data_IF_442338637560
#
_entry.id   IF_442338637560
#
_cell.length_a   1.000
_cell.length_b   1.000
_cell.length_c   1.000
_cell.angle_alpha   90.00
_cell.angle_beta   90.00
_cell.angle_gamma   90.00
#
_symmetry.space_group_name_H-M   'P 1'
#
loop_
_entity.id
_entity.type
_entity.pdbx_description
1 polymer ?
#
# COMPACT_ATOMS: atom_id res chain seq x y z
N UNK A 1 -21.30 35.45 66.88
CA UNK A 1 -20.80 34.47 66.71
C UNK A 1 -20.70 33.05 66.57
N UNK A 2 -19.33 32.30 65.91
CA UNK A 2 -19.24 32.71 64.53
C UNK A 2 -18.54 31.61 63.99
N UNK A 3 -17.90 31.79 63.29
CA UNK A 3 -16.09 31.79 62.62
C UNK A 3 -15.71 30.68 62.04
N UNK A 4 -15.01 29.83 60.83
CA UNK A 4 -13.72 30.89 60.19
C UNK A 4 -13.56 29.93 58.88
N UNK A 5 -13.03 30.50 57.77
CA UNK A 5 -12.02 30.55 57.11
C UNK A 5 -10.98 29.72 56.72
N UNK A 6 -10.49 29.32 55.72
CA UNK A 6 -10.15 30.34 54.79
C UNK A 6 -9.21 29.58 53.45
N UNK A 7 -8.96 30.09 52.10
CA UNK A 7 -7.94 30.78 51.74
C UNK A 7 -7.72 31.11 50.26
N UNK A 8 -8.49 31.93 49.23
CA UNK A 8 -8.08 31.78 48.36
C UNK A 8 -6.73 31.44 47.74
N UNK A 9 -6.16 31.29 46.44
CA UNK A 9 -5.32 31.70 45.89
C UNK A 9 -5.59 31.87 44.25
N UNK A 10 -5.29 33.27 43.69
CA UNK A 10 -5.73 34.09 42.02
C UNK A 10 -4.21 33.43 41.34
N UNK A 11 -4.00 33.08 40.44
CA UNK A 11 -3.14 33.34 39.84
C UNK A 11 -3.13 34.85 38.25
N UNK A 12 -2.50 35.53 38.83
CA UNK A 12 -2.60 36.61 37.24
C UNK A 12 -1.84 36.23 36.35
N UNK A 13 -2.18 37.26 35.75
CA UNK A 13 -1.21 36.85 34.03
C UNK A 13 -0.18 37.52 33.95
N UNK A 14 0.80 38.11 33.04
CA UNK A 14 2.41 37.74 33.11
C UNK A 14 2.49 39.58 32.85
N UNK A 15 3.68 40.27 33.74
CA UNK A 15 4.07 41.74 33.52
C UNK A 15 4.67 41.97 32.00
N UNK A 16 4.88 42.81 31.37
CA UNK A 16 5.25 43.03 30.17
C UNK A 16 6.64 44.24 30.83
N UNK A 17 7.34 44.16 30.18
CA UNK A 17 8.66 45.18 30.41
C UNK A 17 9.04 46.26 29.25
N UNK A 18 8.65 47.05 29.24
CA UNK A 18 9.38 48.59 28.60
C UNK A 18 10.76 48.49 29.46
N UNK A 19 11.97 49.45 28.51
CA UNK A 19 12.99 50.04 28.96
C UNK A 19 14.05 50.19 27.54
N UNK A 20 14.35 51.56 27.08
CA UNK A 20 15.05 52.04 25.96
C UNK A 20 16.26 52.06 27.02
N UNK A 21 17.50 52.21 25.80
CA UNK A 21 18.74 52.52 26.01
C UNK A 21 19.88 52.64 25.15
N UNK A 22 19.91 53.59 25.06
CA UNK A 22 20.85 54.09 23.30
C UNK A 22 22.40 54.07 23.83
N UNK A 23 23.53 53.34 23.15
CA UNK A 23 24.88 54.34 22.90
C UNK A 23 25.52 53.97 22.17
N UNK A 24 25.61 54.89 21.97
CA UNK A 24 27.11 55.15 20.49
C UNK A 24 28.03 55.98 20.77
N UNK A 25 28.63 55.85 19.98
CA UNK A 25 30.68 56.71 19.95
C UNK A 25 31.78 55.21 20.17
N UNK A 26 32.61 54.94 19.68
CA UNK A 26 33.45 56.01 19.22
C UNK A 26 34.66 55.29 17.82
N UNK A 27 35.19 56.19 16.56
CA UNK A 27 35.98 56.07 16.18
C UNK A 27 36.84 55.19 15.02
N UNK A 28 37.58 55.55 14.20
CA UNK A 28 37.69 56.92 13.49
C UNK A 28 37.90 56.59 11.65
N UNK A 29 37.66 57.78 11.22
CA UNK A 29 38.31 57.95 9.22
C UNK A 29 39.20 57.75 9.43
N UNK A 30 40.36 57.11 7.82
CA UNK A 30 40.76 57.52 7.13
C UNK A 30 40.74 56.77 5.51
N UNK A 31 40.42 58.12 4.84
CA UNK A 31 40.96 58.05 3.21
C UNK A 31 41.89 58.81 3.18
N UNK A 32 42.72 58.60 1.50
CA UNK A 32 42.96 59.07 1.00
C UNK A 32 42.32 59.15 -0.53
N UNK A 33 42.51 60.30 -1.56
CA UNK A 33 42.03 60.72 -3.25
C UNK A 33 43.58 60.38 -3.18
N UNK A 34 43.26 59.65 -4.82
CA UNK A 34 43.77 60.66 -6.02
C UNK A 34 43.54 60.45 -7.20
N UNK A 35 42.70 60.90 -8.26
CA UNK A 35 42.69 61.15 -9.66
C UNK A 35 43.60 60.77 -10.46
N UNK A 36 43.74 59.87 -11.59
CA UNK A 36 44.54 60.46 -12.49
C UNK A 36 43.93 59.48 -13.72
N UNK A 37 43.84 60.25 -15.15
CA UNK A 37 43.52 60.53 -16.54
C UNK A 37 44.55 59.65 -16.87
N UNK A 38 43.77 59.14 -18.01
CA UNK A 38 44.51 57.98 -18.79
C UNK A 38 44.01 57.13 -19.52
N UNK A 39 43.67 57.30 -21.06
CA UNK A 39 43.27 57.19 -22.45
C UNK A 39 43.89 55.75 -22.28
N UNK A 40 43.31 54.76 -22.95
CA UNK A 40 43.93 53.55 -23.36
C UNK A 40 43.11 52.27 -23.91
N UNK A 41 42.51 52.52 -25.46
CA UNK A 41 42.25 50.81 -26.06
C UNK A 41 42.14 49.90 -25.28
N UNK A 42 40.07 48.95 -25.90
CA UNK A 42 40.11 48.23 -24.73
C UNK A 42 40.30 46.75 -25.60
N UNK A 43 39.59 45.73 -25.00
CA UNK A 43 38.97 44.79 -25.74
C UNK A 43 37.51 44.83 -25.70
N UNK A 44 37.22 43.95 -26.90
CA UNK A 44 35.91 43.60 -26.99
C UNK A 44 35.03 42.90 -25.91
N UNK A 45 33.79 43.90 -25.92
CA UNK A 45 32.60 42.99 -24.72
C UNK A 45 31.99 42.11 -26.21
N UNK A 46 32.51 40.75 -26.34
CA UNK A 46 31.89 40.15 -26.81
C UNK A 46 30.77 39.10 -26.11
N UNK A 47 29.67 39.97 -26.32
CA UNK A 47 28.40 38.81 -26.27
C UNK A 47 28.38 37.82 -26.83
N UNK A 48 28.58 36.45 -26.34
CA UNK A 48 28.25 35.40 -26.23
C UNK A 48 28.67 34.46 -25.81
N UNK A 49 27.65 34.34 -24.37
CA UNK A 49 27.84 32.69 -23.73
C UNK A 49 25.85 32.49 -23.83
N UNK A 50 25.43 32.10 -25.14
CA UNK A 50 24.62 31.45 -24.80
C UNK A 50 24.79 30.22 -24.07
N UNK A 51 24.07 30.09 -22.86
CA UNK A 51 23.64 28.53 -22.31
C UNK A 51 22.69 28.02 -23.29
N UNK A 52 23.50 26.92 -23.54
CA UNK A 52 23.11 25.90 -24.41
C UNK A 52 21.63 25.91 -23.81
N UNK A 53 20.09 26.30 -24.25
CA UNK A 53 18.80 25.88 -23.93
C UNK A 53 18.92 24.64 -23.78
N UNK A 54 18.86 24.47 -21.93
CA UNK A 54 18.57 22.81 -21.77
C UNK A 54 18.39 21.86 -22.63
N UNK A 55 18.10 20.56 -23.69
CA UNK A 55 17.57 19.84 -24.13
C UNK A 55 16.25 19.62 -23.65
N UNK A 56 15.42 20.14 -24.07
CA UNK A 56 13.83 19.62 -23.37
C UNK A 56 13.46 18.67 -23.06
N UNK A 57 14.32 17.50 -23.44
CA UNK A 57 14.12 15.90 -22.81
C UNK A 57 15.07 15.83 -21.69
N UNK A 58 15.77 16.63 -21.29
CA UNK A 58 17.00 17.66 -19.83
C UNK A 58 15.93 18.29 -18.79
N UNK A 59 15.00 19.21 -19.66
CA UNK A 59 13.92 19.75 -18.69
C UNK A 59 12.51 19.14 -18.17
N UNK A 60 12.56 18.13 -19.03
CA UNK A 60 11.19 17.32 -18.63
C UNK A 60 11.59 16.43 -17.78
N UNK A 61 12.62 15.68 -17.64
CA UNK A 61 13.67 15.07 -16.54
C UNK A 61 13.64 15.75 -15.28
N UNK A 62 13.84 17.09 -15.30
CA UNK A 62 14.28 18.02 -14.33
C UNK A 62 12.84 18.23 -13.54
N UNK A 63 12.03 18.26 -14.28
CA UNK A 63 10.35 18.69 -14.18
C UNK A 63 10.08 17.17 -13.33
N UNK A 64 10.66 15.63 -14.01
CA UNK A 64 9.89 14.85 -12.96
C UNK A 64 10.74 14.85 -11.73
N UNK A 65 11.91 14.81 -11.78
CA UNK A 65 12.97 14.41 -10.66
C UNK A 65 11.97 15.85 -9.26
N UNK A 66 12.04 17.02 -10.10
CA UNK A 66 11.49 17.80 -8.98
C UNK A 66 10.04 17.03 -8.42
N UNK A 67 9.19 17.09 -9.95
CA UNK A 67 7.61 16.27 -9.04
C UNK A 67 8.07 15.33 -7.93
N UNK A 68 8.95 14.40 -8.65
CA UNK A 68 9.64 13.36 -7.65
C UNK A 68 9.87 13.55 -6.31
N UNK A 69 11.17 14.82 -6.22
CA UNK A 69 11.29 15.63 -4.56
C UNK A 69 10.50 16.01 -3.89
N UNK A 70 9.32 16.81 -4.26
CA UNK A 70 7.94 17.06 -3.76
C UNK A 70 6.91 16.83 -3.85
N UNK A 71 6.83 15.59 -3.96
CA UNK A 71 5.87 14.64 -4.09
C UNK A 71 6.83 13.32 -2.68
N UNK A 72 7.96 13.52 -2.23
CA UNK A 72 8.11 13.10 -1.05
C UNK A 72 8.50 13.27 0.04
N UNK A 73 8.53 14.86 0.21
CA UNK A 73 8.53 14.94 1.76
C UNK A 73 10.10 15.51 1.83
N UNK A 74 11.11 15.56 0.91
CA UNK A 74 12.06 16.44 0.75
C UNK A 74 13.39 15.39 1.78
N UNK A 75 13.21 14.49 2.55
CA UNK A 75 13.84 13.79 3.26
C UNK A 75 14.08 12.64 2.67
N UNK A 76 13.63 11.73 1.60
CA UNK A 76 13.59 10.25 1.13
C UNK A 76 14.91 10.61 0.10
N UNK A 77 15.31 11.81 0.17
CA UNK A 77 16.37 12.57 -0.73
C UNK A 77 17.95 12.04 -0.63
N UNK A 78 18.52 11.70 0.69
CA UNK A 78 19.38 11.16 0.95
C UNK A 78 20.20 10.05 0.88
N UNK A 79 18.51 8.90 0.91
CA UNK A 79 18.52 7.32 1.17
C UNK A 79 18.34 7.05 0.19
N UNK A 80 18.32 6.44 -1.30
CA UNK A 80 18.10 5.56 -2.74
C UNK A 80 16.67 4.90 -1.63
N UNK A 81 15.68 5.46 -2.67
CA UNK A 81 14.12 5.17 -2.35
C UNK A 81 14.21 3.75 -2.65
N UNK A 82 14.20 3.42 -2.02
CA UNK A 82 13.60 1.71 -2.18
C UNK A 82 12.12 1.75 -2.28
N UNK A 83 12.01 0.84 -3.56
CA UNK A 83 10.85 0.66 -4.22
C UNK A 83 10.98 -0.88 -3.63
N UNK A 84 9.50 -1.82 -3.63
CA UNK A 84 9.28 -2.71 -3.62
C UNK A 84 9.07 -3.42 -5.24
N UNK A 85 9.19 -3.94 -5.96
CA UNK A 85 8.32 -4.18 -7.29
C UNK A 85 7.65 -5.24 -7.15
N UNK A 86 6.20 -5.11 -7.36
CA UNK A 86 5.17 -6.05 -7.70
C UNK A 86 5.79 -7.58 -8.38
N UNK A 87 6.81 -7.37 -9.51
CA UNK A 87 7.29 -8.34 -9.91
C UNK A 87 6.28 -8.41 -11.51
N UNK A 88 5.54 -7.44 -11.58
CA UNK A 88 4.66 -7.69 -12.75
C UNK A 88 4.97 -5.79 -13.53
N UNK A 89 5.78 -6.00 -14.49
CA UNK A 89 5.89 -4.74 -15.59
C UNK A 89 4.95 -3.83 -15.48
N UNK A 90 4.22 -4.58 -15.93
CA UNK A 90 2.47 -3.83 -16.12
C UNK A 90 2.10 -3.17 -14.97
N UNK A 91 2.35 -3.54 -13.83
CA UNK A 91 2.35 -2.39 -12.39
C UNK A 91 3.49 -1.62 -12.14
N UNK A 92 4.10 -2.43 -12.12
CA UNK A 92 5.63 -1.34 -11.71
C UNK A 92 5.76 -0.28 -12.48
N UNK A 93 5.17 -0.54 -13.60
CA UNK A 93 5.66 0.58 -14.74
C UNK A 93 4.61 1.89 -14.54
N UNK A 94 3.25 1.76 -13.54
CA UNK A 94 3.06 2.85 -12.99
C UNK A 94 2.87 3.21 -12.09
N UNK A 95 4.18 2.69 -11.36
CA UNK A 95 4.41 3.42 -10.16
C UNK A 95 5.57 3.99 -10.00
N UNK A 96 6.33 5.11 -9.35
CA UNK A 96 7.47 5.17 -9.36
C UNK A 96 8.45 5.04 -9.07
N UNK A 97 9.69 4.60 -9.96
CA UNK A 97 10.65 4.08 -9.72
C UNK A 97 10.75 2.77 -9.40
N UNK A 98 9.51 2.01 -10.42
CA UNK A 98 9.22 0.30 -10.90
C UNK A 98 8.82 -0.41 -9.48
N UNK A 99 8.08 0.36 -8.62
CA UNK A 99 7.31 -0.55 -7.47
C UNK A 99 6.98 0.47 -6.07
N UNK A 100 6.25 -0.39 -5.27
CA UNK A 100 5.61 0.42 -4.19
C UNK A 100 6.66 0.94 -3.47
N UNK A 101 6.42 2.29 -3.12
CA UNK A 101 7.59 3.12 -2.08
C UNK A 101 7.37 2.44 -0.90
N UNK A 102 8.71 1.89 -0.20
CA UNK A 102 9.10 1.76 0.91
C UNK A 102 9.23 2.96 1.83
N UNK A 103 8.94 2.84 3.19
CA UNK A 103 8.35 3.92 4.37
C UNK A 103 7.66 4.90 3.86
N UNK A 104 6.85 4.34 3.69
CA UNK A 104 5.32 4.90 3.06
C UNK A 104 3.88 4.32 3.86
N UNK A 105 2.79 5.41 3.30
CA UNK A 105 1.43 4.95 4.37
C UNK A 105 0.87 4.57 2.50
N UNK A 106 0.34 3.25 2.28
CA UNK A 106 -0.75 2.77 1.33
C UNK A 106 -1.82 2.26 1.59
N UNK A 107 -2.85 3.07 1.61
CA UNK A 107 -4.35 2.19 1.74
C UNK A 107 -5.06 1.18 0.79
N UNK A 108 -5.37 0.31 1.02
CA UNK A 108 -6.27 -0.53 0.37
C UNK A 108 -7.41 -0.67 0.71
N UNK A 109 -8.76 -0.41 -0.24
CA UNK A 109 -9.57 -0.37 -0.12
C UNK A 109 -10.40 -1.77 -0.75
N UNK A 110 -11.09 -3.08 0.53
CA UNK A 110 -11.75 -3.80 -0.12
C UNK A 110 -12.87 -3.65 0.18
N UNK A 111 -13.79 -4.86 -0.36
CA UNK A 111 -15.11 -5.38 -0.28
C UNK A 111 -15.30 -6.91 0.25
N UNK A 112 -14.17 -7.56 -0.54
CA UNK A 112 -13.92 -8.61 -0.11
C UNK A 112 -12.27 -8.95 0.97
N UNK A 113 -12.72 -9.40 1.77
CA UNK A 113 -11.35 -9.37 3.05
C UNK A 113 -10.42 -10.46 2.85
N UNK A 114 -10.54 -11.36 2.56
CA UNK A 114 -9.60 -12.39 1.76
C UNK A 114 -9.21 -11.72 0.83
N UNK A 115 -8.84 -11.56 -0.26
CA UNK A 115 -8.18 -10.55 -1.47
C UNK A 115 -7.43 -9.27 -0.56
N UNK A 116 -7.86 -8.61 0.03
CA UNK A 116 -7.58 -7.40 1.04
C UNK A 116 -5.96 -8.01 2.14
N UNK A 117 -6.40 -9.09 2.69
CA UNK A 117 -5.47 -9.65 3.59
C UNK A 117 -4.44 -10.53 3.03
N UNK A 118 -4.53 -11.31 1.26
CA UNK A 118 -3.53 -11.57 0.87
C UNK A 118 -2.96 -11.25 -0.21
N UNK A 119 -3.19 -10.11 -0.31
CA UNK A 119 -2.61 -8.67 -1.01
C UNK A 119 -1.36 -7.78 0.09
N UNK A 120 -1.93 -7.58 1.09
CA UNK A 120 -1.20 -7.28 2.29
C UNK A 120 -0.05 -7.69 2.66
N UNK A 121 -0.23 -9.17 2.85
CA UNK A 121 0.40 -10.43 3.63
C UNK A 121 1.45 -10.60 2.56
N UNK A 122 1.11 -10.47 1.27
CA UNK A 122 2.29 -10.79 -0.15
C UNK A 122 3.07 -9.66 0.09
N UNK A 123 2.72 -8.51 0.10
CA UNK A 123 3.45 -7.74 0.09
C UNK A 123 4.66 -7.51 1.81
N UNK A 124 4.04 -7.45 2.52
CA UNK A 124 4.72 -7.58 3.94
C UNK A 124 5.42 -8.66 3.79
N UNK A 125 5.11 -9.53 3.15
CA UNK A 125 6.31 -10.86 3.24
C UNK A 125 7.44 -10.61 2.51
N UNK A 126 7.31 -10.25 1.55
CA UNK A 126 8.34 -9.80 0.29
C UNK A 126 9.18 -8.52 1.36
N UNK A 127 8.20 -7.31 1.71
CA UNK A 127 9.29 -6.69 3.05
C UNK A 127 10.50 -7.03 3.87
N UNK A 128 9.53 -8.45 4.59
CA UNK A 128 10.34 -9.26 5.50
C UNK A 128 10.92 -9.72 4.77
N UNK A 129 11.26 -10.06 3.57
CA UNK A 129 12.26 -10.94 3.02
C UNK A 129 13.55 -9.69 2.38
N UNK A 130 13.31 -8.57 2.08
CA UNK A 130 14.40 -7.82 1.94
C UNK A 130 15.13 -7.06 2.88
N UNK A 131 14.71 -7.61 4.17
CA UNK A 131 15.32 -6.72 5.46
C UNK A 131 15.71 -7.18 6.35
N UNK A 132 16.52 -7.58 7.29
CA UNK A 132 17.30 -7.55 8.54
C UNK A 132 15.56 -7.94 9.36
N UNK A 133 14.97 -7.14 9.98
CA UNK A 133 13.85 -7.20 10.76
C UNK A 133 12.61 -7.83 10.11
N UNK A 134 12.29 -9.29 10.31
CA UNK A 134 11.18 -10.06 9.53
C UNK A 134 10.20 -10.10 10.57
N UNK A 135 9.82 -8.93 11.27
CA UNK A 135 8.90 -8.88 12.36
C UNK A 135 7.87 -8.34 11.66
N UNK A 136 6.29 -8.79 11.62
CA UNK A 136 5.17 -8.37 11.21
C UNK A 136 4.57 -7.53 12.60
N UNK A 137 3.87 -6.19 12.23
CA UNK A 137 3.22 -6.03 13.62
C UNK A 137 1.60 -5.90 12.91
N UNK A 138 0.89 -6.14 13.01
CA UNK A 138 -0.65 -6.29 12.52
C UNK A 138 -2.10 -6.04 13.45
N UNK A 139 -2.23 -4.79 13.43
CA UNK A 139 -3.25 -4.39 14.31
C UNK A 139 -4.67 -4.84 13.33
N UNK A 140 -5.11 -5.77 14.18
CA UNK A 140 -6.29 -6.49 13.44
C UNK A 140 -7.69 -6.38 14.00
N UNK A 141 -8.81 -5.98 13.45
CA UNK A 141 -9.84 -5.82 13.73
C UNK A 141 -11.11 -6.68 12.86
N UNK A 142 -11.07 -7.72 13.74
CA UNK A 142 -12.01 -8.86 12.71
C UNK A 142 -13.32 -8.26 12.17
N UNK A 143 -13.73 -7.01 12.92
CA UNK A 143 -15.46 -6.79 12.21
C UNK A 143 -14.98 -5.66 11.56
N UNK A 144 -13.90 -5.02 11.23
CA UNK A 144 -13.43 -4.03 10.31
C UNK A 144 -13.88 -4.03 8.75
N UNK A 145 -13.16 -5.19 8.27
CA UNK A 145 -14.08 -5.62 6.32
C UNK A 145 -14.70 -7.07 6.80
N UNK A 146 -15.24 -7.18 7.79
CA UNK A 146 -16.01 -8.62 8.18
C UNK A 146 -15.70 -9.44 7.90
N UNK A 147 -14.49 -9.56 8.06
CA UNK A 147 -13.20 -11.05 7.86
C UNK A 147 -13.07 -12.11 8.55
N UNK A 148 -13.71 -11.81 10.11
CA UNK A 148 -13.53 -12.75 10.76
C UNK A 148 -11.91 -12.30 11.37
N UNK A 149 -11.76 -13.55 11.89
CA UNK A 149 -10.37 -13.67 12.29
C UNK A 149 -8.68 -13.94 11.49
N UNK A 150 -7.86 -13.41 11.37
CA UNK A 150 -6.54 -13.76 10.80
C UNK A 150 -6.69 -15.30 11.25
N UNK A 151 -6.25 -16.18 9.83
CA UNK A 151 -5.59 -17.04 10.07
C UNK A 151 -4.43 -17.51 9.56
N UNK A 152 -3.67 -17.30 10.72
CA UNK A 152 -1.73 -17.40 11.06
C UNK A 152 -1.43 -18.54 10.04
N UNK A 153 -1.54 -19.65 10.42
CA UNK A 153 -1.07 -20.49 9.19
C UNK A 153 -1.21 -20.41 8.16
N UNK A 154 -2.04 -19.82 7.50
CA UNK A 154 -2.23 -19.08 5.93
C UNK A 154 -0.72 -18.29 5.81
N UNK A 155 -0.35 -17.52 6.31
CA UNK A 155 0.42 -16.28 6.86
C UNK A 155 1.68 -16.90 5.54
N UNK A 156 1.83 -18.52 6.49
CA UNK A 156 3.55 -19.25 5.59
C UNK A 156 3.26 -19.11 4.22
N UNK A 157 2.49 -19.42 3.57
CA UNK A 157 2.38 -19.41 1.83
C UNK A 157 2.73 -17.88 1.40
N UNK A 158 2.63 -16.85 2.00
CA UNK A 158 3.30 -15.23 1.57
C UNK A 158 4.70 -14.46 2.36
N UNK A 159 5.04 -16.02 2.85
CA UNK A 159 6.58 -15.91 3.59
C UNK A 159 6.60 -14.81 5.01
N UNK A 160 5.38 -15.00 5.97
CA UNK A 160 5.16 -14.48 6.84
C UNK A 160 5.21 -15.65 7.97
N UNK A 161 6.20 -15.63 8.81
CA UNK A 161 6.66 -16.60 10.02
C UNK A 161 5.38 -16.17 10.97
N UNK A 162 4.44 -17.09 11.37
CA UNK A 162 3.41 -16.55 12.30
C UNK A 162 4.15 -16.08 14.08
N UNK A 163 5.40 -17.05 13.86
CA UNK A 163 6.24 -16.95 15.35
C UNK A 163 7.13 -15.23 15.76
N UNK A 164 7.07 -14.50 14.35
CA UNK A 164 7.10 -13.34 14.43
C UNK A 164 6.48 -11.60 14.20
N UNK A 165 5.27 -12.51 14.46
CA UNK A 165 3.98 -11.47 14.28
C UNK A 165 3.78 -10.74 15.75
N UNK A 166 3.38 -9.94 15.45
CA UNK A 166 3.14 -8.64 16.89
C UNK A 166 1.18 -8.57 16.36
N UNK A 167 0.40 -9.61 17.02
CA UNK A 167 -0.79 -9.18 16.66
C UNK A 167 -1.53 -8.43 17.95
N UNK A 168 -2.03 -6.85 17.64
CA UNK A 168 -2.19 -6.47 18.22
C UNK A 168 -4.08 -5.95 18.22
N UNK A 169 -5.36 -6.42 19.10
CA UNK A 169 -6.76 -6.22 18.59
C UNK A 169 -7.17 -4.94 19.45
N UNK A 170 -7.14 -3.46 18.65
CA UNK A 170 -7.85 -2.75 19.41
C UNK A 170 -9.43 -2.83 19.50
N UNK A 171 -9.90 -2.21 20.10
CA UNK A 171 -11.36 -2.16 19.95
C UNK A 171 -11.69 -0.45 19.30
N UNK A 172 -10.97 -0.24 18.85
CA UNK A 172 -11.36 1.62 18.24
C UNK A 172 -10.34 1.71 17.22
N UNK A 173 -10.42 2.24 16.18
CA UNK A 173 -9.94 2.89 15.33
C UNK A 173 -8.91 3.52 15.86
N UNK A 174 -8.88 4.29 17.29
CA UNK A 174 -7.93 5.78 17.70
C UNK A 174 -6.67 4.64 18.20
N UNK A 175 -7.16 3.71 18.92
CA UNK A 175 -6.30 2.42 19.65
C UNK A 175 -5.58 2.01 18.90
N UNK A 176 -5.61 1.28 17.69
CA UNK A 176 -5.22 0.74 16.46
C UNK A 176 -4.53 1.87 15.45
N UNK A 177 -4.63 2.94 15.52
CA UNK A 177 -3.64 4.20 14.54
C UNK A 177 -2.49 4.34 15.52
N UNK A 178 -2.95 4.60 16.84
CA UNK A 178 -2.11 4.76 18.05
C UNK A 178 -0.97 3.42 17.79
N UNK A 179 -1.46 2.14 18.04
CA UNK A 179 -0.38 1.17 17.75
C UNK A 179 0.33 0.97 16.81
N UNK A 180 -0.42 1.21 15.16
CA UNK A 180 0.20 1.72 14.19
C UNK A 180 1.85 2.78 14.56
N UNK A 181 1.21 3.74 14.79
CA UNK A 181 2.00 5.06 14.74
C UNK A 181 3.54 4.30 15.61
N UNK A 182 3.09 3.75 16.91
CA UNK A 182 4.35 3.18 17.45
C UNK A 182 5.43 2.31 17.24
N UNK A 183 4.67 1.17 15.94
CA UNK A 183 4.82 0.38 15.32
C UNK A 183 6.03 0.83 14.08
N UNK A 184 5.27 2.16 13.42
CA UNK A 184 6.56 2.54 12.80
C UNK A 184 7.21 3.19 13.43
N UNK A 185 7.03 3.90 14.43
CA UNK A 185 8.11 4.78 15.14
C UNK A 185 9.69 4.17 15.52
N UNK A 186 9.23 2.70 15.94
CA UNK A 186 10.24 1.42 16.48
C UNK A 186 11.23 1.46 15.69
N UNK A 187 10.88 1.28 13.93
CA UNK A 187 11.80 0.86 13.52
C UNK A 187 12.40 -0.76 12.97
N UNK A 188 11.81 -1.38 13.72
CA UNK A 188 12.50 -2.57 13.97
C UNK A 188 11.26 -4.19 13.36
N UNK A 189 10.54 -3.26 12.48
CA UNK A 189 9.68 -4.35 11.78
C UNK A 189 9.57 -4.12 10.74
N UNK A 190 9.24 -5.33 9.63
CA UNK A 190 9.12 -5.15 8.16
C UNK A 190 8.30 -4.20 7.51
N UNK A 191 7.17 -4.17 8.62
CA UNK A 191 5.97 -3.75 7.95
C UNK A 191 4.94 -3.71 9.64
N UNK A 192 3.84 -2.53 9.19
CA UNK A 192 3.10 -2.55 9.99
C UNK A 192 1.19 -2.10 8.97
N UNK A 193 0.08 -3.06 9.58
CA UNK A 193 -0.31 -3.42 8.71
C UNK A 193 -1.85 -3.01 9.82
N UNK A 194 -2.50 -2.36 9.38
CA UNK A 194 -3.68 -1.83 10.19
C UNK A 194 -5.49 -1.81 9.32
N UNK A 195 -6.30 -2.48 10.34
CA UNK A 195 -7.58 -2.52 9.52
C UNK A 195 -8.63 -1.40 10.42
N UNK A 196 -8.82 -0.78 9.74
CA UNK A 196 -9.00 0.50 9.86
C UNK A 196 -10.67 1.15 9.37
N UNK A 197 -11.61 1.47 9.62
CA UNK A 197 -13.05 1.89 9.48
C UNK A 197 -12.70 3.53 8.87
N UNK A 198 -11.81 4.40 9.94
CA UNK A 198 -12.10 5.55 9.49
C UNK A 198 -11.19 6.33 9.99
N UNK A 199 -10.33 7.08 8.97
CA UNK A 199 -9.03 7.86 9.26
C UNK A 199 -9.42 8.82 8.76
N UNK A 200 -8.97 9.75 10.10
CA UNK A 200 -8.90 11.14 9.21
C UNK A 200 -7.12 11.71 8.83
N UNK A 201 -7.27 12.95 8.01
CA UNK A 201 -6.16 13.19 7.42
C UNK A 201 -4.42 13.58 8.48
N UNK A 202 -5.23 14.01 9.44
CA UNK A 202 -4.27 14.48 10.33
C UNK A 202 -3.48 13.06 10.75
N UNK A 203 -3.96 11.71 11.19
CA UNK A 203 -3.80 10.68 11.37
C UNK A 203 -3.28 10.24 10.44
N UNK A 204 -3.48 10.35 9.28
CA UNK A 204 -3.06 9.78 8.11
C UNK A 204 -1.31 10.24 7.75
N UNK A 205 -1.26 11.84 8.47
CA UNK A 205 -0.27 12.38 7.77
C UNK A 205 0.88 11.87 9.35
N UNK A 206 0.42 11.52 10.35
CA UNK A 206 1.31 11.20 11.23
C UNK A 206 1.99 9.81 11.52
N UNK A 207 1.35 9.07 10.54
CA UNK A 207 1.34 7.82 9.74
C UNK A 207 2.81 7.62 9.15
N UNK A 208 2.12 8.46 7.54
CA UNK A 208 3.16 8.71 6.36
C UNK A 208 4.62 9.47 7.38
N UNK A 209 4.69 10.22 8.23
CA UNK A 209 5.69 11.12 8.37
C UNK A 209 6.88 10.07 9.71
N UNK A 210 5.84 8.86 10.07
CA UNK A 210 6.38 8.09 11.42
C UNK A 210 7.05 6.93 9.95
N UNK A 211 6.49 6.53 9.05
CA UNK A 211 6.99 5.87 7.99
C UNK A 211 7.88 6.31 7.30
N UNK A 212 8.05 7.36 7.22
CA UNK A 212 9.40 8.04 6.12
C UNK A 212 10.31 8.34 6.92
N UNK A 213 10.10 8.75 8.49
CA UNK A 213 11.43 8.61 9.49
C UNK A 213 12.15 7.64 9.75
N UNK A 214 11.90 6.63 9.48
CA UNK A 214 12.14 4.57 9.92
C UNK A 214 12.15 4.09 8.79
N UNK A 215 11.72 4.21 7.68
CA UNK A 215 11.84 3.31 6.03
C UNK A 215 10.58 2.02 6.51
N UNK A 216 9.65 2.00 7.46
CA UNK A 216 9.15 0.77 7.53
C UNK A 216 7.70 1.33 7.14
N UNK A 217 7.24 0.47 6.04
CA UNK A 217 6.35 0.41 5.60
C UNK A 217 5.17 0.47 5.98
N UNK A 218 3.70 1.17 5.60
CA UNK A 218 2.27 1.29 6.11
C UNK A 218 1.46 0.64 5.55
N UNK A 219 0.60 -0.53 5.66
CA UNK A 219 -0.30 -0.80 4.85
C UNK A 219 -1.55 -0.97 5.61
N UNK A 220 -2.25 -0.15 5.27
CA UNK A 220 -4.05 -0.03 5.70
C UNK A 220 -5.12 -0.15 4.69
N UNK A 221 -5.50 -1.47 5.79
CA UNK A 221 -6.70 -2.11 5.13
C UNK A 221 -8.22 -1.62 5.89
N UNK A 222 -8.87 -1.14 4.35
CA UNK A 222 -10.46 -0.48 4.64
C UNK A 222 -11.21 -1.13 3.96
N UNK A 223 -12.23 -0.84 4.54
CA UNK A 223 -14.07 -1.31 3.73
C UNK A 223 -14.16 -0.43 2.63
N UNK A 224 -14.32 -0.66 1.54
CA UNK A 224 -14.44 0.10 0.00
C UNK A 224 -15.31 1.10 0.38
N UNK A 225 -15.22 1.74 -0.17
CA UNK A 225 -16.20 3.31 0.06
C UNK A 225 -15.51 3.84 -1.59
N UNK A 226 -17.18 4.29 -1.97
CA UNK A 226 -17.33 5.28 -3.06
C UNK A 226 -16.36 7.05 -2.97
N UNK A 227 -16.79 6.95 -1.68
CA UNK A 227 -15.85 8.47 -1.50
C UNK A 227 -14.88 8.03 -0.29
N UNK A 228 -13.56 8.07 -0.75
CA UNK A 228 -12.56 7.77 -0.14
C UNK A 228 -12.42 9.33 0.62
N UNK A 229 -11.99 9.74 1.93
CA UNK A 229 -11.60 10.61 2.46
C UNK A 229 -10.19 11.29 2.12
N UNK A 230 -9.97 12.54 2.19
CA UNK A 230 -8.56 12.83 1.96
C UNK A 230 -7.75 12.33 2.68
N UNK A 231 -6.54 12.03 2.44
CA UNK A 231 -5.01 11.12 3.37
C UNK A 231 -4.20 11.40 2.74
N UNK A 232 -2.64 11.12 3.55
CA UNK A 232 -1.77 11.77 2.90
C UNK A 232 -0.81 10.59 3.03
N UNK A 233 -1.71 9.06 2.24
CA UNK A 233 -1.19 7.68 1.45
C UNK A 233 -0.77 8.12 0.34
N UNK A 234 0.66 7.86 0.29
CA UNK A 234 1.38 7.74 -1.53
C UNK A 234 0.46 7.03 -2.53
N UNK A 235 0.67 5.69 -2.21
CA UNK A 235 -0.74 5.51 -2.58
C UNK A 235 -2.17 4.64 -2.05
N UNK A 236 -2.94 4.83 -3.45
CA UNK A 236 -4.63 4.26 -2.68
C UNK A 236 -4.94 3.19 -4.12
N UNK A 237 -5.71 1.71 -3.27
CA UNK A 237 -5.82 0.89 -4.39
C UNK A 237 -7.15 0.53 -3.81
N UNK A 238 -7.96 0.16 -5.12
CA UNK A 238 -9.14 -0.85 -4.56
C UNK A 238 -9.43 -2.07 -5.03
N UNK A 239 -9.54 -3.18 -4.18
CA UNK A 239 -9.60 -4.64 -4.74
C UNK A 239 -11.08 -4.73 -4.81
N UNK A 240 -11.12 -5.38 -5.71
CA UNK A 240 -12.48 -6.10 -5.86
C UNK A 240 -12.96 -7.37 -6.31
N UNK A 241 -13.78 -8.08 -5.86
CA UNK A 241 -13.60 -9.55 -6.34
C UNK A 241 -14.40 -9.60 -7.32
N UNK A 242 -14.45 -10.43 -8.52
CA UNK A 242 -14.75 -10.68 -9.97
C UNK A 242 -15.85 -11.87 -9.46
N UNK A 243 -16.81 -11.98 -9.95
CA UNK A 243 -18.07 -13.08 -9.92
C UNK A 243 -17.26 -13.56 -10.77
N UNK A 244 -16.89 -14.81 -10.78
CA UNK A 244 -16.73 -16.09 -11.78
C UNK A 244 -17.95 -16.73 -12.03
N UNK A 245 -18.42 -16.47 -13.19
CA UNK A 245 -19.74 -17.29 -13.69
C UNK A 245 -19.04 -18.37 -13.81
N UNK A 246 -20.13 -18.89 -12.87
CA UNK A 246 -20.05 -20.85 -13.05
C UNK A 246 -20.37 -21.04 -14.53
N UNK A 247 -19.31 -21.74 -15.41
CA UNK A 247 -19.73 -22.34 -16.50
C UNK A 247 -21.06 -23.31 -16.05
N UNK A 248 -22.19 -23.44 -16.59
CA UNK A 248 -23.37 -24.09 -16.70
C UNK A 248 -22.62 -25.58 -16.78
N UNK A 249 -21.28 -26.57 -15.91
CA UNK A 249 -21.53 -27.68 -15.78
C UNK A 249 -22.79 -28.16 -15.83
N UNK A 250 -23.63 -28.42 -17.12
CA UNK A 250 -24.43 -29.42 -16.76
C UNK A 250 -24.47 -30.47 -16.00
N UNK A 251 -24.64 -30.53 -15.24
CA UNK A 251 -24.93 -31.67 -13.80
C UNK A 251 -26.43 -32.02 -14.08
N UNK A 252 -26.91 -32.23 -15.19
CA UNK A 252 -28.58 -32.28 -14.67
C UNK A 252 -29.08 -33.10 -13.83
N UNK A 253 -29.75 -32.31 -13.11
CA UNK A 253 -30.31 -33.88 -11.81
C UNK A 253 -30.77 -34.75 -12.50
N UNK A 254 -29.53 -35.70 -11.77
CA UNK A 254 -30.13 -37.12 -11.71
C UNK A 254 -30.96 -37.14 -10.27
N UNK A 255 -32.37 -37.00 -10.05
CA UNK A 255 -33.53 -36.80 -9.37
C UNK A 255 -34.61 -38.36 -9.36
N UNK A 256 -33.89 -39.29 -8.67
CA UNK A 256 -34.65 -39.88 -8.28
C UNK A 256 -35.52 -40.88 -9.36
N UNK A 257 -35.08 -41.96 -9.83
CA UNK A 257 -35.85 -43.01 -9.84
C UNK A 257 -36.16 -43.75 -8.87
N UNK A 258 -36.66 -44.06 -7.59
CA UNK A 258 -37.49 -45.02 -6.79
C UNK A 258 -37.02 -46.44 -7.11
N UNK A 259 -36.44 -46.75 -6.72
CA UNK A 259 -36.12 -47.78 -6.36
C UNK A 259 -36.08 -48.79 -4.96
N UNK A 260 -38.52 -49.09 -5.41
CA UNK A 260 -38.69 -50.00 -4.19
C UNK A 260 -38.43 -51.34 -3.67
N UNK A 261 -37.73 -51.56 -3.19
CA UNK A 261 -37.63 -52.67 -2.27
C UNK A 261 -36.46 -53.12 -1.20
N UNK A 262 -37.16 -53.58 -0.41
CA UNK A 262 -36.18 -54.31 0.63
C UNK A 262 -35.74 -53.99 2.41
N UNK A 263 -37.03 -54.12 3.32
CA UNK A 263 -36.74 -53.81 4.25
C UNK A 263 -36.17 -55.41 4.93
N UNK A 264 -35.07 -55.66 5.65
CA UNK A 264 -34.56 -56.61 6.40
C UNK A 264 -33.34 -56.41 6.64
N UNK A 265 -33.03 -56.11 7.97
CA UNK A 265 -32.61 -56.40 9.52
C UNK A 265 -30.46 -56.42 9.37
N UNK A 266 -30.39 -56.27 10.84
CA UNK A 266 -28.85 -55.64 10.38
C UNK A 266 -27.58 -56.46 10.99
N UNK A 267 -26.94 -55.90 10.41
CA UNK A 267 -25.31 -56.77 10.99
C UNK A 267 -23.92 -56.20 10.21
N UNK A 268 -23.55 -55.94 10.93
CA UNK A 268 -21.56 -55.81 10.72
C UNK A 268 -21.06 -55.67 9.45
N UNK A 269 -20.54 -54.39 9.18
CA UNK A 269 -19.21 -54.29 7.61
C UNK A 269 -18.43 -52.73 8.15
N UNK A 270 -17.45 -53.29 8.26
CA UNK A 270 -16.46 -52.38 7.67
C UNK A 270 -16.57 -51.21 7.13
N UNK A 271 -16.12 -49.78 7.56
CA UNK A 271 -15.65 -48.71 7.18
C UNK A 271 -14.22 -48.87 6.19
N UNK A 272 -13.97 -49.86 5.06
CA UNK A 272 -13.46 -49.69 4.28
C UNK A 272 -13.50 -48.02 3.03
N UNK A 273 -12.58 -47.16 3.34
CA UNK A 273 -12.71 -46.16 2.39
C UNK A 273 -12.19 -46.57 1.06
N UNK A 274 -13.25 -46.72 0.19
CA UNK A 274 -12.80 -47.30 -1.26
C UNK A 274 -12.50 -45.71 -2.13
N UNK A 275 -11.52 -44.97 -1.73
CA UNK A 275 -11.38 -43.49 -2.77
C UNK A 275 -10.95 -43.89 -4.20
N UNK A 276 -11.55 -43.04 -4.92
CA UNK A 276 -11.18 -43.53 -6.43
C UNK A 276 -9.67 -42.98 -6.74
N UNK A 277 -8.82 -44.72 -6.69
CA UNK A 277 -7.79 -44.63 -7.13
C UNK A 277 -7.33 -44.27 -9.01
N UNK A 278 -7.23 -42.87 -9.11
CA UNK A 278 -7.36 -42.46 -10.21
C UNK A 278 -6.95 -40.84 -10.47
N UNK A 279 -6.01 -40.56 -10.21
CA UNK A 279 -5.25 -39.24 -10.83
C UNK A 279 -4.49 -39.16 -11.76
N UNK A 280 -5.42 -39.27 -13.28
CA UNK A 280 -4.42 -38.86 -14.31
C UNK A 280 -4.28 -37.50 -14.22
N UNK A 281 -3.05 -37.40 -14.30
CA UNK A 281 -2.39 -36.47 -13.98
C UNK A 281 -2.44 -35.57 -15.36
N UNK A 282 -3.19 -35.62 -16.37
CA UNK A 282 -3.94 -34.43 -17.32
C UNK A 282 -4.91 -33.78 -17.73
N UNK A 283 -5.68 -33.27 -17.16
CA UNK A 283 -6.69 -32.44 -17.35
C UNK A 283 -6.80 -31.38 -17.07
N UNK A 284 -7.71 -30.13 -17.68
CA UNK A 284 -7.32 -28.79 -17.37
C UNK A 284 -8.26 -28.65 -16.05
N UNK A 285 -7.40 -28.60 -14.76
CA UNK A 285 -8.10 -28.40 -13.44
C UNK A 285 -8.70 -26.53 -13.38
N UNK A 286 -10.10 -27.29 -14.01
CA UNK A 286 -10.97 -25.96 -13.97
C UNK A 286 -11.07 -25.73 -12.65
N UNK A 287 -10.71 -25.66 -11.68
CA UNK A 287 -11.09 -25.32 -10.23
C UNK A 287 -10.80 -23.70 -10.57
N UNK A 288 -11.79 -22.61 -10.30
CA UNK A 288 -11.44 -21.59 -10.75
C UNK A 288 -10.33 -20.34 -10.19
N UNK A 289 -9.30 -19.82 -10.74
CA UNK A 289 -8.22 -19.61 -10.25
C UNK A 289 -8.74 -17.92 -10.02
N UNK A 290 -8.94 -17.64 -8.42
CA UNK A 290 -10.19 -16.39 -7.87
C UNK A 290 -9.40 -15.34 -8.61
N UNK A 291 -10.21 -14.48 -9.53
CA UNK A 291 -9.94 -13.24 -10.31
C UNK A 291 -10.48 -12.20 -9.67
N UNK A 292 -9.98 -11.44 -9.69
CA UNK A 292 -9.76 -10.07 -8.99
C UNK A 292 -9.22 -8.82 -9.29
N UNK A 293 -9.87 -7.61 -9.67
CA UNK A 293 -9.63 -6.30 -10.14
C UNK A 293 -8.84 -5.51 -8.65
N UNK A 294 -7.63 -5.02 -9.19
CA UNK A 294 -6.84 -4.68 -8.80
C UNK A 294 -7.01 -2.66 -9.60
N UNK A 295 -7.42 -2.09 -8.67
CA UNK A 295 -7.24 -0.23 -9.23
C UNK A 295 -6.69 0.30 -8.15
N UNK A 296 -5.84 1.06 -9.07
CA UNK A 296 -4.87 2.48 -8.52
C UNK A 296 -5.19 3.43 -8.63
N UNK A 297 -6.40 4.04 -7.60
CA UNK A 297 -7.05 5.29 -8.30
C UNK A 297 -6.17 6.43 -7.46
N UNK A 298 -5.21 6.43 -6.68
CA UNK A 298 -4.53 7.49 -6.66
C UNK A 298 -2.92 6.99 -6.27
N UNK A 299 -1.75 7.43 -6.98
CA UNK A 299 -0.42 7.29 -6.76
C UNK A 299 0.31 8.77 -6.51
N UNK A 300 1.17 8.82 -5.73
CA UNK A 300 1.80 10.11 -5.79
C UNK A 300 3.39 10.12 -6.77
N UNK A 301 3.07 10.70 -7.80
CA UNK A 301 3.95 10.70 -9.03
C UNK A 301 4.13 10.01 -9.87
N UNK A 302 3.31 8.82 -9.64
CA UNK A 302 2.13 7.57 -10.99
C UNK A 302 1.30 8.18 -11.28
N UNK A 303 1.28 6.59 -12.05
CA UNK A 303 0.05 6.63 -13.04
C UNK A 303 -1.32 6.01 -12.21
N UNK A 304 -2.46 6.78 -12.21
CA UNK A 304 -3.69 5.57 -11.73
C UNK A 304 -4.07 5.04 -13.15
N UNK A 305 -4.27 3.04 -12.80
CA UNK A 305 -4.75 2.38 -14.21
C UNK A 305 -5.72 1.08 -12.69
N UNK A 306 -6.15 0.38 -13.77
CA UNK A 306 -6.69 -0.90 -13.41
C UNK A 306 -5.82 -2.42 -13.98
N UNK A 307 -6.03 -3.30 -13.23
CA UNK A 307 -5.53 -4.54 -13.70
C UNK A 307 -6.66 -5.96 -13.04
N UNK A 308 -6.90 -6.45 -14.02
CA UNK A 308 -7.44 -8.02 -13.68
C UNK A 308 -6.26 -9.13 -13.42
N UNK A 309 -6.47 -8.98 -11.93
CA UNK A 309 -5.69 -10.31 -11.18
C UNK A 309 -5.82 -11.62 -10.79
N UNK A 310 -4.81 -12.65 -10.70
CA UNK A 310 -5.36 -14.26 -10.63
C UNK A 310 -3.96 -14.48 -9.71
N UNK A 311 -4.69 -15.10 -8.82
CA UNK A 311 -3.53 -16.09 -7.33
C UNK A 311 -2.71 -17.04 -8.42
N UNK A 312 -1.90 -17.28 -7.97
CA UNK A 312 -0.85 -18.30 -8.77
C UNK A 312 -0.29 -19.13 -7.42
N UNK A 313 -1.32 -20.80 -7.56
CA UNK A 313 -0.73 -21.10 -6.41
C UNK A 313 -0.07 -21.81 -6.13
N UNK A 314 1.08 -21.46 -7.55
CA UNK A 314 2.45 -22.49 -7.70
C UNK A 314 3.52 -21.77 -6.99
N UNK A 315 3.48 -20.67 -6.99
CA UNK A 315 4.83 -19.68 -6.88
C UNK A 315 3.92 -18.58 -5.90
N UNK A 316 2.75 -18.36 -5.23
CA UNK A 316 1.96 -17.87 -4.14
C UNK A 316 2.59 -16.40 -4.16
N UNK A 317 2.04 -16.09 -5.52
CA UNK A 317 2.03 -14.69 -6.14
C UNK A 317 0.70 -14.41 -6.66
N UNK A 318 0.58 -12.74 -7.33
CA UNK A 318 -0.64 -12.53 -8.06
C UNK A 318 0.43 -12.41 -9.39
N UNK A 319 -0.49 -12.90 -10.39
CA UNK A 319 -0.31 -12.41 -11.70
C UNK A 319 -1.22 -11.42 -12.68
N UNK A 320 -1.17 -10.74 -13.74
CA UNK A 320 -2.18 -10.43 -14.72
C UNK A 320 -3.00 -11.51 -15.41
N UNK A 321 -4.22 -11.80 -15.03
CA UNK A 321 -5.24 -12.43 -15.83
C UNK A 321 -5.10 -12.35 -17.19
N UNK A 322 -5.10 -13.52 -18.13
CA UNK A 322 -4.60 -13.67 -19.52
C UNK A 322 -6.58 -12.88 -19.92
N UNK A 323 -6.18 -11.88 -21.00
CA UNK A 323 -7.72 -11.89 -21.74
C UNK A 323 -8.53 -13.27 -22.19
N UNK A 324 -9.69 -12.83 -22.20
CA UNK A 324 -10.35 -13.99 -22.39
C UNK A 324 -10.61 -13.56 -23.84
N UNK A 325 -9.90 -14.43 -24.68
CA UNK A 325 -10.18 -14.63 -26.47
C UNK A 325 -11.59 -14.78 -26.89
N UNK A 326 -12.42 -14.27 -27.13
CA UNK A 326 -13.81 -14.94 -26.87
C UNK A 326 -13.85 -15.25 -28.64
N UNK A 327 -13.74 -16.76 -28.93
CA UNK A 327 -13.88 -17.11 -30.13
C UNK A 327 -15.42 -17.54 -29.70
N UNK A 328 -16.18 -17.10 -31.34
CA UNK A 328 -17.20 -17.25 -31.51
C UNK A 328 -17.35 -18.70 -32.24
N UNK A 329 -18.53 -19.85 -31.37
CA UNK A 329 -18.60 -20.60 -32.22
C UNK A 329 -18.84 -20.73 -33.68
N UNK A 330 -17.68 -21.45 -33.97
CA UNK A 330 -17.81 -21.32 -35.60
C UNK A 330 -18.77 -23.09 -35.70
N UNK A 331 -19.70 -22.76 -36.72
CA UNK A 331 -20.68 -24.05 -36.61
C UNK A 331 -20.16 -24.63 -37.83
N UNK A 332 -19.24 -25.87 -37.64
CA UNK A 332 -19.20 -26.60 -38.70
C UNK A 332 -20.24 -27.63 -39.52
N UNK A 333 -20.71 -26.65 -40.63
CA UNK A 333 -21.19 -27.49 -41.85
C UNK A 333 -20.94 -28.62 -41.56
N UNK A 334 -20.78 -29.96 -41.50
CA UNK A 334 -21.16 -31.43 -41.77
C UNK A 334 -21.88 -31.35 -43.14
N UNK A 335 -20.67 -31.50 -44.22
CA UNK A 335 -20.82 -32.51 -45.61
C UNK A 335 -21.23 -33.71 -45.48
N UNK A 336 -22.56 -34.48 -45.29
CA UNK A 336 -22.65 -35.84 -45.46
C UNK A 336 -22.52 -35.88 -47.13
N UNK A 337 -21.55 -36.34 -47.70
CA UNK A 337 -21.71 -37.35 -49.36
C UNK A 337 -22.80 -38.94 -48.67
N UNK A 338 -23.57 -38.85 -49.67
CA UNK A 338 -24.38 -40.19 -49.73
C UNK A 338 -25.93 -40.08 -50.46
#
# INVERSE_FOLDING_TARGET
MPRLSGSARNRSLPPQKRGNGEILADLPANLPHSLSTGSSTGPSIRHSTSHPVGDPTSLEQLKAQIRQLEGFGGKLTGTKQQVLPFGVDAIDDHLPGGGLLRGALHEIFADDAGIATAFCALLAGRLAGDTENHAILWCERPWALDAGALYGPALLQFGIDPARMILVRPRRDTDALWAMEEGLRCGRVAAVIGEITDMSLTASRRLQLAAEETGVTALMLRPKTDKPTPSAAVTRWRLDAVEHATRDTGISEITERANDNDQKRPGTTDLTFNGPSGLDSNGPSGLDTARWRAELFRCRGGIAANWMMEWNDETGNFSLAAEICDRPPVPSAARLAG
#
